data_IF_345440705951
#
_entry.id   IF_345440705951
#
_cell.length_a   1.000
_cell.length_b   1.000
_cell.length_c   1.000
_cell.angle_alpha   90.00
_cell.angle_beta   90.00
_cell.angle_gamma   90.00
#
_symmetry.space_group_name_H-M   'P 1'
#
loop_
_entity.id
_entity.type
_entity.pdbx_description
1 polymer ?
#
# COMPACT_ATOMS: atom_id res chain seq x y z
N UNK A 1 -1.05 -67.77 -13.02
CA UNK A 1 -0.61 -67.88 -11.33
C UNK A 1 0.49 -66.83 -11.18
N UNK A 2 0.97 -66.02 -10.64
CA UNK A 2 1.98 -64.94 -9.78
C UNK A 2 1.33 -63.70 -9.84
N UNK A 3 0.84 -63.65 -8.57
CA UNK A 3 0.93 -61.93 -7.43
C UNK A 3 2.02 -60.92 -8.25
N UNK A 4 1.58 -59.95 -7.68
CA UNK A 4 2.09 -58.38 -7.76
C UNK A 4 1.58 -57.12 -7.31
N UNK A 5 1.23 -56.84 -6.33
CA UNK A 5 0.18 -55.73 -5.93
C UNK A 5 1.49 -55.02 -4.84
N UNK A 6 1.92 -53.55 -5.40
CA UNK A 6 1.38 -52.84 -4.73
C UNK A 6 1.47 -51.87 -5.16
N UNK A 7 0.84 -50.16 -4.75
CA UNK A 7 1.40 -49.02 -4.77
C UNK A 7 -0.50 -48.03 -4.48
N UNK A 8 -0.65 -47.42 -3.43
CA UNK A 8 -1.38 -46.39 -2.89
C UNK A 8 -0.98 -45.31 -3.41
N UNK A 9 -1.77 -44.54 -4.10
CA UNK A 9 -1.48 -43.72 -5.21
C UNK A 9 -2.74 -42.38 -4.73
N UNK A 10 -2.43 -41.14 -3.81
CA UNK A 10 -3.31 -40.31 -3.67
C UNK A 10 -2.94 -39.72 -4.68
N UNK A 11 -4.51 -38.93 -5.77
CA UNK A 11 -4.76 -38.12 -6.48
C UNK A 11 -5.69 -37.36 -5.54
N UNK A 12 -5.53 -36.17 -5.18
CA UNK A 12 -4.58 -34.92 -4.95
C UNK A 12 -5.94 -33.99 -5.48
N UNK A 13 -5.99 -33.47 -4.61
CA UNK A 13 -6.83 -31.62 -4.47
C UNK A 13 -6.43 -30.84 -5.93
N UNK A 14 -7.61 -30.70 -6.71
CA UNK A 14 -7.77 -30.06 -7.80
C UNK A 14 -8.04 -28.17 -7.15
N UNK A 15 -7.38 -28.05 -6.16
CA UNK A 15 -7.07 -26.39 -5.93
C UNK A 15 -5.84 -25.85 -5.24
N UNK A 16 -4.55 -26.42 -6.26
CA UNK A 16 -3.48 -25.79 -5.88
C UNK A 16 -2.94 -25.75 -7.54
N UNK A 17 -3.49 -24.53 -7.46
CA UNK A 17 -2.79 -24.41 -9.39
C UNK A 17 -2.41 -22.82 -9.21
N UNK A 18 -2.44 -21.52 -8.23
CA UNK A 18 -1.92 -20.01 -7.73
C UNK A 18 -0.76 -20.27 -7.54
N UNK A 19 0.10 -21.20 -7.50
CA UNK A 19 1.66 -20.43 -6.67
C UNK A 19 2.54 -20.56 -7.93
N UNK A 20 2.72 -19.73 -9.05
CA UNK A 20 2.99 -19.25 -10.23
C UNK A 20 3.52 -18.35 -9.45
N UNK A 21 5.37 -18.46 -9.25
CA UNK A 21 6.31 -17.63 -9.69
C UNK A 21 6.00 -16.19 -9.26
N UNK A 22 6.23 -15.81 -8.02
CA UNK A 22 6.56 -14.73 -7.21
C UNK A 22 7.66 -14.18 -7.09
N UNK A 23 9.10 -14.45 -7.66
CA UNK A 23 10.03 -13.90 -7.11
C UNK A 23 10.92 -13.65 -8.60
N UNK A 24 10.76 -12.64 -9.45
CA UNK A 24 11.19 -12.59 -11.10
C UNK A 24 10.70 -11.67 -11.85
N UNK A 25 11.45 -10.62 -12.24
CA UNK A 25 11.88 -9.80 -12.60
C UNK A 25 10.99 -10.28 -14.20
N UNK A 26 10.18 -10.08 -14.66
CA UNK A 26 10.05 -10.17 -16.19
C UNK A 26 8.46 -10.70 -16.20
N UNK A 27 7.55 -9.62 -15.97
CA UNK A 27 6.07 -9.61 -15.71
C UNK A 27 5.75 -10.52 -17.22
N UNK A 28 5.04 -11.52 -17.28
CA UNK A 28 3.92 -11.58 -18.51
C UNK A 28 2.67 -11.21 -18.02
N UNK A 29 2.19 -10.33 -19.14
CA UNK A 29 0.93 -9.47 -19.28
C UNK A 29 -0.42 -10.37 -18.88
N UNK A 30 -0.96 -10.57 -17.53
CA UNK A 30 -2.19 -10.69 -17.93
C UNK A 30 -3.28 -10.59 -18.95
N UNK A 31 -4.44 -11.76 -18.80
CA UNK A 31 -5.24 -11.58 -20.22
C UNK A 31 -5.93 -10.50 -19.70
N UNK A 32 -6.43 -10.62 -18.38
CA UNK A 32 -7.41 -9.44 -18.05
C UNK A 32 -6.68 -8.53 -16.71
N UNK A 33 -6.91 -7.45 -16.64
CA UNK A 33 -6.24 -6.63 -15.58
C UNK A 33 -6.58 -7.10 -14.40
N UNK A 34 -6.21 -7.14 -13.41
CA UNK A 34 -6.17 -7.35 -11.88
C UNK A 34 -7.39 -6.37 -11.55
N UNK A 35 -8.59 -6.47 -10.83
CA UNK A 35 -9.84 -6.22 -10.39
C UNK A 35 -10.07 -6.08 -8.75
N UNK A 36 -10.19 -5.42 -8.16
CA UNK A 36 -10.13 -5.32 -6.65
C UNK A 36 -10.67 -6.17 -5.39
N UNK A 37 -10.94 -7.40 -6.35
CA UNK A 37 -11.01 -8.41 -5.31
C UNK A 37 -9.88 -9.57 -5.59
N UNK A 38 -9.40 -9.52 -6.64
CA UNK A 38 -7.99 -10.24 -6.95
C UNK A 38 -6.85 -9.32 -6.05
N UNK A 39 -6.98 -8.24 -6.24
CA UNK A 39 -5.98 -7.36 -5.67
C UNK A 39 -5.75 -7.68 -4.24
N UNK A 40 -7.33 -7.46 -3.27
CA UNK A 40 -7.05 -7.76 -2.56
C UNK A 40 -6.09 -9.47 -1.79
N UNK A 41 -6.62 -10.68 -2.87
CA UNK A 41 -6.10 -11.66 -2.39
C UNK A 41 -4.46 -11.93 -2.15
N UNK A 42 -4.32 -11.17 -4.09
CA UNK A 42 -2.60 -10.76 -3.72
C UNK A 42 -2.32 -10.06 -2.62
N UNK A 43 -1.96 -9.05 -2.20
CA UNK A 43 -1.79 -8.53 -1.06
C UNK A 43 -2.02 -9.24 -0.36
N UNK A 44 -2.98 -9.93 0.48
CA UNK A 44 -3.07 -11.05 1.62
C UNK A 44 -1.72 -12.33 1.85
N UNK A 45 -1.78 -12.35 0.51
CA UNK A 45 -0.64 -13.42 0.14
C UNK A 45 0.18 -13.31 0.00
N UNK A 46 0.35 -11.91 -0.49
CA UNK A 46 2.15 -11.33 -0.38
C UNK A 46 2.52 -10.87 1.07
N UNK A 47 1.96 -10.56 2.09
CA UNK A 47 1.73 -10.00 3.19
C UNK A 47 1.67 -11.65 4.19
N UNK A 48 1.69 -12.58 4.20
CA UNK A 48 1.80 -14.16 4.45
C UNK A 48 2.73 -14.67 3.68
N UNK A 49 3.26 -14.59 2.52
CA UNK A 49 4.30 -15.18 2.00
C UNK A 49 6.17 -14.26 2.33
N UNK A 50 5.39 -13.14 2.93
CA UNK A 50 6.81 -12.41 3.04
C UNK A 50 7.27 -12.62 4.21
N UNK A 51 6.12 -13.24 5.28
CA UNK A 51 7.24 -13.20 6.63
C UNK A 51 6.57 -11.85 7.77
N UNK A 52 5.50 -10.96 7.22
CA UNK A 52 4.99 -9.72 7.53
C UNK A 52 4.16 -9.93 8.62
N UNK A 53 4.78 -10.61 9.75
CA UNK A 53 3.09 -10.80 10.45
C UNK A 53 3.28 -9.52 11.53
N UNK A 54 1.96 -9.52 11.85
CA UNK A 54 1.20 -8.28 12.32
C UNK A 54 1.31 -6.95 11.87
N UNK A 55 1.19 -7.20 10.30
CA UNK A 55 0.83 -6.13 9.77
C UNK A 55 -0.50 -7.11 8.88
N UNK A 56 -1.37 -5.78 8.78
CA UNK A 56 -2.06 -6.39 7.70
C UNK A 56 -2.84 -4.92 6.54
N UNK A 57 -3.66 -5.45 6.03
CA UNK A 57 -4.24 -4.45 4.73
C UNK A 57 -5.00 -3.38 5.35
N UNK A 58 -4.58 -2.30 5.32
CA UNK A 58 -5.82 -1.31 5.55
C UNK A 58 -6.20 -0.10 5.10
N UNK A 59 -5.59 -0.44 3.25
CA UNK A 59 -6.45 0.59 2.38
C UNK A 59 -5.57 -0.03 0.96
N UNK A 60 -6.43 0.35 0.63
CA UNK A 60 -6.60 -0.35 -1.11
C UNK A 60 -7.47 0.41 -1.75
N UNK A 61 -6.70 1.24 -2.97
CA UNK A 61 -7.29 2.56 -3.74
C UNK A 61 -6.67 2.03 -4.96
N UNK A 62 -7.65 1.78 -6.15
CA UNK A 62 -7.90 1.35 -7.20
C UNK A 62 -7.09 2.96 -8.37
N UNK A 63 -6.38 2.90 -9.09
CA UNK A 63 -6.49 3.92 -9.55
C UNK A 63 -6.05 3.15 -11.29
N UNK A 64 -6.01 4.16 -12.41
CA UNK A 64 -6.54 3.40 -13.68
C UNK A 64 -5.33 2.26 -14.24
N UNK A 65 -3.79 2.71 -14.04
CA UNK A 65 -2.83 1.32 -14.22
C UNK A 65 -2.60 0.28 -12.98
N UNK A 66 -2.64 0.96 -11.63
CA UNK A 66 -2.62 0.20 -10.85
C UNK A 66 -3.54 0.11 -9.26
N UNK A 67 -3.18 -0.61 -8.35
CA UNK A 67 -3.65 -0.60 -6.90
C UNK A 67 -2.33 0.27 -6.04
N UNK A 68 -2.93 1.24 -5.03
CA UNK A 68 -2.35 1.86 -4.23
C UNK A 68 -2.46 1.09 -2.77
N UNK A 69 -1.76 0.71 -1.89
CA UNK A 69 -2.09 -0.64 -0.93
C UNK A 69 -1.63 0.27 0.24
N UNK A 70 -2.23 0.43 0.95
CA UNK A 70 -1.65 0.57 2.42
C UNK A 70 -1.68 -0.23 3.08
N UNK A 71 -0.82 -0.41 4.58
CA UNK A 71 -0.67 -1.61 5.68
C UNK A 71 -0.61 -0.69 6.73
N UNK A 72 -1.21 -1.66 7.87
CA UNK A 72 -0.39 -1.13 9.10
C UNK A 72 -0.37 -2.66 10.13
N UNK A 73 0.16 -1.77 11.20
CA UNK A 73 0.71 -2.73 12.32
C UNK A 73 -0.54 -3.38 13.39
N UNK A 74 -1.30 -4.15 13.56
CA UNK A 74 -2.44 -4.90 14.23
C UNK A 74 -1.91 -3.84 15.56
N UNK A 75 -1.19 -4.22 16.28
CA UNK A 75 -0.70 -3.75 17.66
C UNK A 75 -1.20 -2.72 18.15
N UNK A 76 -0.22 -1.88 16.87
CA UNK A 76 0.05 -0.05 17.17
C UNK A 76 -1.27 0.61 16.52
N UNK A 77 -2.12 0.50 15.65
CA UNK A 77 -2.49 1.02 14.39
C UNK A 77 -1.77 2.14 13.86
N UNK A 78 -0.84 1.78 14.00
CA UNK A 78 0.03 2.83 12.96
C UNK A 78 0.31 2.25 11.25
N UNK A 79 0.47 3.06 10.24
CA UNK A 79 0.64 2.63 9.33
C UNK A 79 1.94 2.18 8.42
N UNK A 80 2.46 1.39 8.50
CA UNK A 80 3.76 0.20 7.76
C UNK A 80 4.16 0.67 6.75
N UNK A 81 3.22 0.01 5.47
CA UNK A 81 4.18 -0.06 4.36
C UNK A 81 3.33 0.57 3.22
N UNK A 82 3.80 1.22 2.10
CA UNK A 82 3.00 1.69 0.95
C UNK A 82 3.69 1.12 -0.42
N UNK A 83 2.51 0.34 -0.70
CA UNK A 83 2.77 -0.62 -1.72
C UNK A 83 2.36 -0.10 -3.10
N UNK A 84 2.61 -0.81 -4.58
CA UNK A 84 1.79 -0.09 -6.17
C UNK A 84 1.83 -1.89 -6.36
N UNK A 85 0.57 -2.22 -6.59
CA UNK A 85 0.14 -3.74 -7.40
C UNK A 85 -0.12 -3.13 -8.87
N UNK A 86 0.81 -3.26 -9.78
CA UNK A 86 0.53 -2.92 -11.11
C UNK A 86 -0.87 -4.15 -11.45
N UNK A 87 -1.62 -3.48 -12.35
CA UNK A 87 -2.74 -4.08 -12.42
C UNK A 87 -2.93 -4.89 -14.11
N UNK A 88 -1.47 -4.56 -14.63
CA UNK A 88 -1.28 -5.76 -15.60
C UNK A 88 -0.52 -6.90 -15.59
N UNK A 89 0.26 -6.99 -14.43
CA UNK A 89 0.58 -8.01 -13.83
C UNK A 89 0.84 -9.16 -13.11
N UNK A 90 0.30 -8.25 -12.17
CA UNK A 90 0.00 -8.70 -10.62
C UNK A 90 0.95 -8.29 -9.76
N UNK A 91 2.22 -8.07 -10.49
CA UNK A 91 3.69 -7.72 -9.35
C UNK A 91 3.22 -6.21 -8.15
N UNK A 92 3.41 -6.53 -7.43
CA UNK A 92 3.52 -6.29 -6.02
C UNK A 92 5.31 -5.22 -5.22
N UNK A 93 4.77 -4.13 -5.65
CA UNK A 93 6.79 -3.48 -5.10
C UNK A 93 5.95 -2.72 -3.85
N UNK A 94 7.31 -2.01 -3.64
CA UNK A 94 7.00 -1.12 -2.68
C UNK A 94 7.05 0.08 -3.26
N UNK A 95 5.96 1.36 -2.72
CA UNK A 95 5.91 2.75 -3.37
C UNK A 95 7.26 3.43 -3.29
N UNK A 96 7.57 4.24 -4.69
CA UNK A 96 8.43 5.22 -4.39
C UNK A 96 8.80 6.57 -3.77
N UNK A 97 9.12 6.84 -2.91
CA UNK A 97 9.41 8.55 -2.17
C UNK A 97 9.00 8.07 -0.76
N UNK A 98 8.27 8.66 -0.39
CA UNK A 98 7.94 8.99 1.04
C UNK A 98 8.18 7.52 2.21
N UNK A 99 7.34 6.20 0.99
CA UNK A 99 7.90 5.34 1.83
C UNK A 99 9.03 4.62 1.95
N UNK A 100 9.57 4.83 0.95
CA UNK A 100 11.35 4.55 0.82
C UNK A 100 12.22 5.08 1.87
N UNK A 101 12.24 6.75 1.46
CA UNK A 101 12.64 7.45 2.02
C UNK A 101 12.97 8.49 3.60
N UNK A 102 11.60 8.26 3.61
CA UNK A 102 10.93 8.88 5.29
C UNK A 102 10.30 7.94 6.08
N UNK A 103 10.33 7.00 5.83
CA UNK A 103 10.10 5.55 6.46
C UNK A 103 10.89 5.03 7.29
N UNK A 104 11.61 5.12 8.26
CA UNK A 104 12.29 5.27 9.60
C UNK A 104 12.20 3.75 10.11
N UNK A 105 11.13 2.78 9.75
CA UNK A 105 11.05 2.06 10.60
C UNK A 105 11.45 0.68 9.54
N UNK A 106 10.11 0.83 8.42
CA UNK A 106 10.11 -0.12 7.32
C UNK A 106 10.89 0.46 5.77
N UNK A 107 11.32 1.53 5.63
CA UNK A 107 11.85 2.11 4.44
C UNK A 107 13.76 1.51 4.56
N UNK A 108 14.28 2.31 3.61
CA UNK A 108 15.64 2.19 3.58
C UNK A 108 16.51 3.07 4.92
N UNK A 109 16.02 3.42 5.41
CA UNK A 109 16.18 4.59 6.64
C UNK A 109 16.07 3.30 7.80
N UNK A 110 15.21 2.48 7.58
CA UNK A 110 14.77 1.63 9.17
C UNK A 110 16.01 0.45 8.86
N UNK A 111 16.39 0.41 7.50
CA UNK A 111 17.61 -0.74 7.12
C UNK A 111 18.57 -0.57 7.63
N UNK A 112 19.00 0.81 7.20
CA UNK A 112 20.44 1.54 7.95
C UNK A 112 20.44 1.94 9.30
N UNK A 113 19.55 2.52 9.93
CA UNK A 113 19.77 2.89 11.46
C UNK A 113 18.79 1.45 12.02
N UNK A 114 19.03 0.56 11.50
CA UNK A 114 18.79 -0.88 12.35
C UNK A 114 17.03 -0.67 13.43
N UNK A 115 17.07 -2.24 12.97
CA UNK A 115 15.82 -2.54 13.25
C UNK A 115 15.42 -2.10 14.45
N UNK A 116 14.82 -1.18 15.42
CA UNK A 116 15.08 -0.21 16.19
C UNK A 116 14.58 1.22 16.38
N UNK A 117 15.13 1.85 15.32
CA UNK A 117 15.13 3.55 15.28
C UNK A 117 13.71 3.84 15.27
N UNK A 118 13.41 4.10 16.98
CA UNK A 118 12.15 4.90 16.82
C UNK A 118 11.97 5.78 16.40
N UNK A 119 11.31 6.24 15.12
CA UNK A 119 11.20 7.91 15.47
C UNK A 119 10.60 8.54 16.59
N UNK A 120 11.67 9.47 16.81
CA UNK A 120 11.07 10.17 18.28
C UNK A 120 10.10 10.71 18.29
N UNK A 121 9.20 11.54 19.02
CA UNK A 121 7.84 12.39 18.66
C UNK A 121 8.01 13.15 17.18
N UNK A 122 6.77 12.69 16.59
CA UNK A 122 6.64 13.63 15.76
C UNK A 122 6.70 15.36 15.83
N UNK A 123 7.73 15.57 14.84
CA UNK A 123 8.35 17.23 15.68
C UNK A 123 6.04 18.13 14.92
N UNK A 124 5.85 17.88 13.55
CA UNK A 124 5.03 18.16 13.03
C UNK A 124 3.94 17.12 13.25
N UNK A 125 2.84 17.74 13.94
CA UNK A 125 1.63 16.92 14.20
C UNK A 125 1.14 16.95 13.07
N UNK A 126 0.04 15.47 13.76
CA UNK A 126 -1.26 15.60 12.55
C UNK A 126 -1.63 16.69 11.93
N UNK A 127 -2.06 17.37 12.79
CA UNK A 127 -2.76 18.91 12.26
C UNK A 127 -1.83 19.57 11.57
N UNK A 128 -0.50 19.65 11.89
CA UNK A 128 0.14 20.59 11.70
C UNK A 128 0.77 19.95 9.99
N UNK A 129 0.41 18.62 9.48
CA UNK A 129 0.78 18.27 8.75
C UNK A 129 -0.80 18.20 7.53
N UNK A 130 -1.66 18.39 7.95
CA UNK A 130 -3.16 18.82 7.01
C UNK A 130 -3.22 20.37 6.83
N UNK A 131 -2.11 20.78 7.89
CA UNK A 131 -1.78 22.80 7.61
C UNK A 131 -0.98 22.85 6.60
N UNK A 132 -0.01 21.95 6.82
CA UNK A 132 1.23 21.90 5.22
C UNK A 132 1.44 21.77 3.92
N UNK A 133 -0.05 20.53 4.08
CA UNK A 133 -0.54 20.09 3.10
C UNK A 133 -1.37 21.12 2.43
N UNK A 134 -2.52 21.70 3.13
CA UNK A 134 -3.46 22.34 2.20
C UNK A 134 -2.48 23.67 2.00
N UNK A 135 -1.44 24.32 2.42
CA UNK A 135 -0.81 25.75 2.19
C UNK A 135 -0.12 24.92 0.72
N UNK A 136 0.44 23.78 0.55
CA UNK A 136 1.09 23.39 -0.73
C UNK A 136 0.19 23.45 -1.90
N UNK A 137 -0.69 22.80 -1.57
CA UNK A 137 -1.75 22.86 -2.65
C UNK A 137 -2.55 23.64 -3.02
N UNK A 138 -2.60 25.08 -2.01
CA UNK A 138 -2.61 26.16 -2.21
C UNK A 138 -2.18 27.01 -3.27
N UNK A 139 -0.17 26.96 -2.96
CA UNK A 139 0.60 27.81 -3.71
C UNK A 139 0.80 26.78 -4.91
N UNK A 140 0.24 25.44 -5.54
CA UNK A 140 0.35 24.55 -6.59
C UNK A 140 -0.95 24.86 -7.29
N UNK A 141 -1.75 25.74 -6.75
CA UNK A 141 -3.54 26.35 -7.51
C UNK A 141 -4.11 24.97 -8.43
N UNK A 142 -3.83 23.52 -7.23
CA UNK A 142 -4.73 22.59 -7.65
C UNK A 142 -6.02 22.59 -7.50
N UNK A 143 -6.77 23.11 -6.76
CA UNK A 143 -8.09 23.42 -6.20
C UNK A 143 -8.35 22.48 -5.44
N UNK A 144 -7.76 21.64 -4.97
CA UNK A 144 -7.90 20.62 -3.79
C UNK A 144 -7.43 20.91 -2.49
N UNK A 145 -7.97 19.68 -1.24
CA UNK A 145 -8.12 19.81 0.15
C UNK A 145 -7.24 18.87 0.70
N UNK A 146 -6.69 18.83 1.76
CA UNK A 146 -6.01 17.49 2.38
C UNK A 146 -7.16 16.99 3.41
N UNK A 147 -7.44 15.49 2.97
CA UNK A 147 -8.25 14.92 4.21
C UNK A 147 -7.21 14.81 5.37
N UNK A 148 -7.79 13.61 6.21
CA UNK A 148 -7.35 13.05 7.18
C UNK A 148 -6.28 12.49 7.05
N UNK A 149 -5.29 12.73 7.90
CA UNK A 149 -4.20 11.89 7.74
C UNK A 149 -3.50 10.36 8.25
N UNK A 150 -3.11 9.43 7.70
CA UNK A 150 -2.59 8.24 8.03
C UNK A 150 -1.00 8.44 8.39
N UNK A 151 -0.85 8.42 9.74
CA UNK A 151 0.35 8.08 10.39
C UNK A 151 1.21 6.93 10.06
N UNK A 152 2.61 7.19 9.61
CA UNK A 152 3.30 6.57 9.17
C UNK A 152 4.97 6.66 9.86
N UNK A 153 5.82 5.99 9.73
CA UNK A 153 6.63 6.00 10.89
C UNK A 153 7.68 7.07 9.80
N UNK A 154 7.59 8.55 10.56
CA UNK A 154 8.43 9.22 9.67
C UNK A 154 7.88 10.39 8.84
N UNK A 155 6.85 10.14 8.62
CA UNK A 155 5.79 10.53 8.08
C UNK A 155 4.17 10.79 7.94
N UNK A 156 3.48 11.55 7.27
CA UNK A 156 1.68 11.15 6.48
C UNK A 156 1.91 11.13 5.77
N UNK A 157 0.92 10.26 5.58
CA UNK A 157 0.42 10.60 3.76
C UNK A 157 -1.33 10.94 3.94
N UNK A 158 -1.32 11.62 3.14
CA UNK A 158 -2.78 12.55 3.21
C UNK A 158 -3.79 12.23 1.60
N UNK A 159 -4.67 11.99 1.46
CA UNK A 159 -5.43 12.17 0.59
C UNK A 159 -5.46 13.67 0.08
N UNK A 160 -5.39 13.92 -1.00
CA UNK A 160 -6.44 14.94 -1.81
C UNK A 160 -7.74 14.78 -2.25
N UNK A 161 -8.29 15.83 -1.39
CA UNK A 161 -9.86 15.75 -2.64
C UNK A 161 -10.41 16.92 -3.08
N UNK A 162 -11.04 17.12 -4.34
CA UNK A 162 -11.69 17.87 -5.45
C UNK A 162 -13.16 17.67 -5.09
N UNK A 163 -13.53 18.99 -4.56
CA UNK A 163 -14.84 18.88 -4.58
C UNK A 163 -15.65 17.17 -3.64
N UNK A 164 -14.88 17.14 -2.27
CA UNK A 164 -15.38 16.32 -1.66
C UNK A 164 -14.88 14.68 -2.22
N UNK A 165 -14.38 14.72 -3.42
CA UNK A 165 -13.90 13.28 -3.69
C UNK A 165 -12.38 13.05 -3.71
N UNK A 166 -11.90 11.91 -3.71
CA UNK A 166 -10.72 11.46 -3.97
C UNK A 166 -9.89 11.80 -5.35
N UNK A 167 -8.89 12.97 -5.17
CA UNK A 167 -8.21 13.53 -6.59
C UNK A 167 -6.80 12.74 -6.81
N UNK A 168 -6.12 12.67 -5.95
CA UNK A 168 -5.18 11.99 -5.89
C UNK A 168 -4.26 11.98 -4.53
N UNK A 169 -2.77 12.57 -3.76
CA UNK A 169 -2.43 12.53 -2.49
C UNK A 169 -0.99 13.18 -2.31
N UNK A 170 -0.85 13.13 -1.06
CA UNK A 170 0.58 13.47 -1.16
C UNK A 170 1.07 13.45 0.19
N UNK A 171 2.28 13.52 0.91
CA UNK A 171 3.03 12.89 2.10
C UNK A 171 3.60 13.95 2.49
N UNK A 172 4.28 14.46 3.85
CA UNK A 172 4.27 15.59 4.85
C UNK A 172 5.09 14.59 5.64
N UNK A 173 6.24 15.02 5.53
CA UNK A 173 7.32 14.40 6.41
C UNK A 173 7.34 15.19 7.73
N UNK A 174 7.44 14.01 9.09
CA UNK A 174 6.92 14.19 10.15
C UNK A 174 8.17 14.92 11.05
N UNK A 175 8.93 15.13 10.80
CA UNK A 175 10.24 16.01 11.54
C UNK A 175 10.33 17.41 10.91
N UNK A 176 10.76 17.38 9.17
CA UNK A 176 10.86 18.75 8.48
C UNK A 176 9.44 19.39 8.18
N UNK A 177 8.33 18.96 8.00
CA UNK A 177 7.67 18.92 7.34
C UNK A 177 7.24 19.77 5.47
N UNK A 178 8.47 19.06 5.57
CA UNK A 178 8.47 19.11 3.78
C UNK A 178 7.48 18.42 3.00
N UNK A 179 6.81 18.75 2.19
CA UNK A 179 5.77 17.96 0.98
C UNK A 179 5.97 17.51 0.07
N UNK A 180 5.34 16.15 -0.21
CA UNK A 180 5.95 15.51 -1.24
C UNK A 180 4.20 14.96 -2.30
N UNK A 181 4.26 15.73 -3.31
CA UNK A 181 3.10 15.39 -3.95
C UNK A 181 3.08 14.47 -4.81
N UNK A 182 1.97 13.49 -5.22
CA UNK A 182 2.04 12.32 -5.54
C UNK A 182 1.54 12.48 -6.77
N UNK A 183 2.25 12.61 -8.11
CA UNK A 183 1.84 12.91 -9.61
C UNK A 183 1.90 11.65 -10.40
N UNK A 184 1.77 10.28 -9.89
CA UNK A 184 1.90 9.19 -10.72
C UNK A 184 0.64 8.15 -10.58
N UNK A 185 -0.17 8.76 -9.83
CA UNK A 185 -1.04 7.55 -9.30
C UNK A 185 -2.08 7.19 -10.86
N UNK A 186 -2.48 8.68 -11.51
CA UNK A 186 -3.48 8.75 -12.66
C UNK A 186 -4.79 8.69 -12.29
N UNK A 187 -5.44 8.71 -12.60
CA UNK A 187 -7.00 8.89 -12.01
C UNK A 187 -7.50 7.45 -11.18
N UNK A 188 -8.27 8.16 -10.15
CA UNK A 188 -8.74 7.24 -9.02
C UNK A 188 -9.85 6.56 -9.84
N UNK A 189 -10.44 5.60 -9.31
CA UNK A 189 -11.42 4.80 -9.55
C UNK A 189 -12.58 4.26 -8.60
N UNK A 190 -11.76 3.89 -7.64
CA UNK A 190 -12.31 3.46 -6.25
C UNK A 190 -11.63 3.24 -5.33
N UNK A 191 -11.85 2.86 -3.83
CA UNK A 191 -11.26 2.52 -2.77
C UNK A 191 -11.96 1.45 -1.96
N UNK A 192 -11.48 0.63 -1.25
CA UNK A 192 -11.58 -0.11 -0.27
C UNK A 192 -10.71 0.07 1.06
N UNK A 193 -11.01 0.66 2.48
CA UNK A 193 -10.94 0.50 3.37
C UNK A 193 -11.14 -0.42 4.45
N UNK A 194 -10.10 -1.29 5.32
CA UNK A 194 -10.46 -2.24 6.48
C UNK A 194 -11.13 -1.39 7.73
N UNK A 195 -11.09 0.07 7.81
CA UNK A 195 -11.73 0.60 8.55
C UNK A 195 -13.51 1.15 8.10
N UNK A 196 -13.96 0.86 7.42
CA UNK A 196 -15.27 1.14 6.96
C UNK A 196 -15.35 2.61 6.42
N UNK A 197 -14.44 3.28 6.51
CA UNK A 197 -14.54 4.56 6.03
C UNK A 197 -14.24 4.34 4.36
N UNK A 198 -15.40 3.98 3.59
CA UNK A 198 -15.80 4.39 2.09
C UNK A 198 -16.40 5.78 2.55
N UNK A 199 -15.53 6.78 1.61
CA UNK A 199 -16.03 8.38 1.61
C UNK A 199 -16.95 7.75 0.36
N UNK A 200 -18.05 7.83 0.25
CA UNK A 200 -19.32 7.21 -0.46
C UNK A 200 -19.02 8.34 -1.54
N UNK A 201 -19.21 7.61 -2.71
CA UNK A 201 -19.57 8.34 -4.07
C UNK A 201 -21.13 9.40 -3.65
N UNK A 202 -21.09 10.41 -3.98
CA UNK A 202 -22.00 11.29 -4.81
C UNK A 202 -22.25 11.21 -5.69
#
# INVERSE_FOLDING_TARGET
>A
MGQGIPGMGMMSSSMMGMHGNMMGSGGVDLKEPVDLETAKELVNDYLKTSGMEGISLAELMEFDTHFYVETREDQSGKYAHEFILDKRTGSLSPEMGPNMMWNVKYGHMGGMMGAGATSGKPMVSAENAVKLANEFLVRESTRETAAEPHEFYGYYTLHTLKDGKIAGMLSVNSATGQVWYHTWHGQFINMESADGHAHQEA
#
